data_IF_710826513050
#
_entry.id   IF_710826513050
#
_cell.length_a   1.000
_cell.length_b   1.000
_cell.length_c   1.000
_cell.angle_alpha   90.00
_cell.angle_beta   90.00
_cell.angle_gamma   90.00
#
_symmetry.space_group_name_H-M   'P 1'
#
loop_
_entity.id
_entity.type
_entity.pdbx_description
1 polymer ?
#
# COMPACT_ATOMS: atom_id res chain seq x y z
N UNK A 1 -13.86 16.18 19.65
CA UNK A 1 -13.14 15.29 18.35
C UNK A 1 -12.67 13.91 19.13
N UNK A 2 -12.43 12.92 18.57
CA UNK A 2 -11.78 11.82 19.27
C UNK A 2 -10.59 11.65 18.71
N UNK A 3 -9.64 11.31 19.10
CA UNK A 3 -8.51 10.91 18.73
C UNK A 3 -8.41 10.02 18.00
N UNK A 4 -7.77 10.15 16.37
CA UNK A 4 -7.58 9.01 15.71
C UNK A 4 -6.68 8.40 16.29
N UNK A 5 -6.93 7.00 16.75
CA UNK A 5 -5.61 6.56 16.96
C UNK A 5 -5.03 5.97 15.45
N UNK A 6 -4.05 6.60 15.92
CA UNK A 6 -3.05 6.15 14.56
C UNK A 6 -2.11 5.05 15.25
N UNK A 7 -2.18 3.74 14.24
CA UNK A 7 -1.42 2.69 14.23
C UNK A 7 0.11 2.83 13.50
N UNK A 8 1.10 2.37 13.98
CA UNK A 8 2.35 2.32 13.43
C UNK A 8 2.91 0.37 12.82
N UNK A 9 2.97 0.66 11.71
CA UNK A 9 4.24 -0.72 11.41
C UNK A 9 5.59 0.08 12.09
N UNK A 10 5.95 -0.45 13.59
CA UNK A 10 7.43 0.40 13.97
C UNK A 10 8.60 -0.22 13.38
N UNK A 11 8.71 -1.11 13.25
CA UNK A 11 9.82 -1.58 12.39
C UNK A 11 10.42 -0.73 10.78
N UNK A 12 9.12 0.32 10.39
CA UNK A 12 9.27 0.60 8.95
C UNK A 12 8.73 2.37 9.16
N UNK A 13 8.94 2.61 10.27
CA UNK A 13 8.16 3.37 11.16
C UNK A 13 7.12 4.18 10.04
N UNK A 14 6.16 3.05 9.85
CA UNK A 14 5.43 3.67 8.96
C UNK A 14 3.79 3.56 9.37
N UNK A 15 2.82 4.97 9.42
CA UNK A 15 1.83 5.33 9.81
C UNK A 15 0.52 4.16 9.03
N UNK A 16 -0.33 3.61 10.20
CA UNK A 16 -1.46 2.96 9.17
C UNK A 16 -2.67 3.53 9.92
N UNK A 17 -3.73 4.23 9.02
CA UNK A 17 -4.85 4.50 9.29
C UNK A 17 -6.23 3.28 9.73
N UNK A 18 -6.91 3.37 10.43
CA UNK A 18 -8.12 2.47 11.14
C UNK A 18 -9.35 3.24 10.16
N UNK A 19 -9.73 2.05 9.52
CA UNK A 19 -11.11 2.42 8.35
C UNK A 19 -12.11 1.24 9.07
N UNK A 20 -13.23 1.88 9.85
CA UNK A 20 -14.07 1.06 10.22
C UNK A 20 -14.92 0.52 9.45
N UNK A 21 -15.72 -0.46 10.19
CA UNK A 21 -16.50 -0.80 9.14
C UNK A 21 -17.72 -0.26 8.42
N UNK A 22 -17.82 -0.65 7.25
CA UNK A 22 -18.72 0.31 6.91
C UNK A 22 -19.09 0.20 5.26
N UNK A 23 -20.34 0.80 4.57
CA UNK A 23 -20.76 0.20 3.41
C UNK A 23 -20.01 1.94 2.68
N UNK A 24 -19.51 1.91 1.12
CA UNK A 24 -19.88 2.91 0.16
C UNK A 24 -19.61 2.22 -1.16
N UNK A 25 -19.73 3.15 -1.90
CA UNK A 25 -20.39 2.96 -3.15
C UNK A 25 -19.15 3.30 -3.76
N UNK A 26 -18.17 1.88 -4.86
CA UNK A 26 -17.68 2.14 -5.50
C UNK A 26 -17.59 1.84 -6.98
N UNK A 27 -16.97 2.45 -7.43
CA UNK A 27 -16.88 2.41 -9.50
C UNK A 27 -17.16 4.39 -9.57
N UNK A 28 -17.67 4.48 -11.24
CA UNK A 28 -17.70 6.06 -11.30
C UNK A 28 -19.22 5.99 -12.22
N UNK A 29 -19.43 7.32 -12.30
CA UNK A 29 -21.04 7.72 -12.38
C UNK A 29 -20.94 7.41 -14.06
N UNK A 30 -21.63 6.56 -14.57
CA UNK A 30 -21.95 6.36 -15.98
C UNK A 30 -22.48 7.56 -16.44
N UNK A 31 -21.51 7.84 -17.59
CA UNK A 31 -21.56 9.41 -18.61
C UNK A 31 -21.74 8.68 -20.02
N UNK A 32 -22.57 9.52 -20.48
CA UNK A 32 -22.66 9.41 -21.85
C UNK A 32 -21.72 9.53 -22.99
N UNK A 33 -20.84 9.84 -22.46
CA UNK A 33 -19.37 9.81 -23.77
C UNK A 33 -18.42 8.61 -22.81
N UNK A 34 -18.16 8.00 -22.23
CA UNK A 34 -17.77 6.70 -21.55
C UNK A 34 -18.39 5.38 -21.43
N UNK A 35 -19.42 5.18 -22.55
CA UNK A 35 -19.83 3.86 -22.43
C UNK A 35 -18.85 2.62 -22.59
N UNK A 36 -17.46 2.73 -22.07
CA UNK A 36 -16.69 1.50 -21.86
C UNK A 36 -15.65 1.54 -20.99
N UNK A 37 -16.24 2.19 -19.99
CA UNK A 37 -15.36 2.81 -18.79
C UNK A 37 -15.32 1.32 -17.82
N UNK A 38 -14.30 0.40 -17.90
CA UNK A 38 -14.08 -0.75 -16.62
C UNK A 38 -14.14 -0.20 -14.77
N UNK A 39 -14.40 1.28 -14.42
CA UNK A 39 -14.69 1.49 -13.42
C UNK A 39 -16.09 1.08 -13.21
N UNK A 40 -17.55 1.16 -14.63
CA UNK A 40 -18.44 1.08 -14.40
C UNK A 40 -19.24 -0.24 -14.18
N UNK A 41 -20.32 -0.93 -13.60
CA UNK A 41 -21.33 0.39 -12.63
C UNK A 41 -20.87 0.77 -11.37
N UNK A 42 -21.48 1.52 -10.80
CA UNK A 42 -21.22 1.75 -9.30
C UNK A 42 -21.78 0.88 -8.78
N UNK A 43 -21.56 0.06 -7.46
CA UNK A 43 -22.11 -0.61 -6.84
C UNK A 43 -21.97 -0.88 -5.22
N UNK A 44 -22.45 -0.72 -4.34
CA UNK A 44 -22.58 -0.77 -2.62
C UNK A 44 -21.59 -1.96 -2.54
N UNK A 45 -20.51 -1.99 -1.73
CA UNK A 45 -19.27 -2.82 -0.88
C UNK A 45 -19.40 -2.37 0.02
N UNK A 46 -19.84 -3.41 1.22
CA UNK A 46 -19.52 -3.77 2.48
C UNK A 46 -18.18 -4.19 3.14
N UNK A 47 -17.53 -3.35 3.38
CA UNK A 47 -16.33 -4.02 4.02
C UNK A 47 -16.27 -3.62 5.42
N UNK A 48 -15.81 -5.13 6.21
CA UNK A 48 -15.24 -5.45 7.58
C UNK A 48 -14.40 -4.27 8.06
N UNK A 49 -14.03 -4.08 9.39
CA UNK A 49 -13.07 -2.65 9.80
C UNK A 49 -11.30 -3.53 9.49
N UNK A 50 -10.73 -2.47 8.94
CA UNK A 50 -9.22 -3.04 8.80
C UNK A 50 -8.54 -1.63 8.91
N UNK A 51 -7.21 -1.61 8.27
CA UNK A 51 -6.15 -0.74 8.59
C UNK A 51 -5.31 -0.63 7.20
N UNK A 52 -5.04 0.40 6.75
CA UNK A 52 -4.29 0.69 5.76
C UNK A 52 -2.74 1.66 5.57
N UNK A 53 -2.51 1.88 5.46
CA UNK A 53 -1.23 2.54 5.24
C UNK A 53 -1.52 3.97 4.79
N UNK A 54 -1.35 5.21 5.33
CA UNK A 54 -1.86 6.18 4.79
C UNK A 54 -0.76 6.81 3.53
N UNK A 55 0.37 6.37 3.26
CA UNK A 55 1.25 6.39 2.10
C UNK A 55 1.91 5.62 1.55
N UNK A 56 2.15 5.59 0.43
CA UNK A 56 2.62 4.63 -0.76
C UNK A 56 4.44 4.40 0.52
N UNK A 57 4.87 3.25 0.44
CA UNK A 57 5.69 2.35 1.18
C UNK A 57 6.83 3.09 0.27
N UNK A 58 7.94 3.57 1.27
CA UNK A 58 9.17 4.77 0.55
C UNK A 58 10.43 3.41 -0.35
N UNK A 59 11.24 3.91 -0.93
CA UNK A 59 12.79 3.70 -1.00
C UNK A 59 12.89 3.37 0.23
N UNK A 60 13.04 4.01 1.18
CA UNK A 60 13.97 3.30 2.63
C UNK A 60 12.90 2.56 3.08
N UNK A 61 11.82 2.58 3.32
CA UNK A 61 11.30 1.27 4.13
C UNK A 61 11.65 0.31 3.13
N UNK A 62 11.39 0.01 1.95
CA UNK A 62 11.31 -0.85 1.16
C UNK A 62 13.30 -1.64 0.72
N UNK A 63 14.15 -0.47 1.06
CA UNK A 63 15.52 -0.85 1.26
C UNK A 63 15.68 -2.21 2.63
N UNK A 64 15.32 -1.86 3.90
CA UNK A 64 15.13 -2.90 4.51
C UNK A 64 14.86 -3.90 4.40
N UNK A 65 14.00 -4.41 3.59
CA UNK A 65 13.72 -5.56 3.00
C UNK A 65 14.80 -5.73 2.09
N UNK A 66 15.31 -5.62 1.40
CA UNK A 66 16.11 -5.70 0.22
C UNK A 66 17.66 -5.92 0.98
N UNK A 67 18.16 -5.25 2.09
CA UNK A 67 19.31 -5.59 3.22
C UNK A 67 18.95 -6.80 3.62
N UNK A 68 18.35 -6.95 4.19
CA UNK A 68 18.09 -8.03 5.33
C UNK A 68 17.73 -9.64 4.27
N UNK A 69 16.99 -9.34 3.22
CA UNK A 69 16.95 -10.62 2.44
C UNK A 69 17.74 -10.95 1.37
N UNK A 70 18.69 -9.94 0.90
CA UNK A 70 19.18 -10.11 -0.34
C UNK A 70 17.90 -9.77 -1.62
N UNK A 71 16.83 -9.28 -1.89
CA UNK A 71 16.22 -9.67 -2.76
C UNK A 71 16.29 -8.79 -3.99
N UNK A 72 16.35 -8.64 -4.89
CA UNK A 72 16.84 -7.76 -6.28
C UNK A 72 16.41 -6.43 -5.94
N UNK A 73 17.01 -6.03 -6.47
CA UNK A 73 16.86 -4.38 -6.12
C UNK A 73 15.50 -3.97 -7.02
N UNK A 74 14.62 -2.66 -7.00
CA UNK A 74 13.95 -2.50 -7.64
C UNK A 74 14.26 -1.78 -8.92
N UNK A 75 13.20 -2.07 -10.13
CA UNK A 75 13.97 -1.65 -11.45
C UNK A 75 14.81 -0.37 -11.68
N UNK A 76 14.11 0.75 -10.95
CA UNK A 76 14.19 2.28 -10.66
C UNK A 76 15.15 2.56 -9.81
N UNK A 77 15.99 1.78 -8.86
CA UNK A 77 16.31 2.04 -7.94
C UNK A 77 17.76 3.07 -8.24
N UNK A 78 18.33 2.98 -9.31
CA UNK A 78 19.70 3.93 -10.05
C UNK A 78 18.92 5.29 -10.25
N UNK A 79 17.73 5.56 -11.02
CA UNK A 79 17.24 6.44 -11.31
C UNK A 79 16.86 7.98 -10.38
N UNK A 80 17.90 8.78 -10.54
CA UNK A 80 17.76 10.06 -9.38
C UNK A 80 16.29 10.59 -9.53
N UNK A 81 15.91 10.80 -10.19
CA UNK A 81 14.58 11.28 -9.96
C UNK A 81 13.09 10.34 -9.65
N UNK A 82 13.82 8.62 -9.08
CA UNK A 82 12.78 8.17 -8.21
C UNK A 82 13.23 7.47 -7.15
N UNK A 83 14.68 7.33 -6.69
CA UNK A 83 15.35 7.12 -5.87
C UNK A 83 15.47 7.16 -4.40
N UNK A 84 15.05 8.82 -4.45
CA UNK A 84 15.13 9.90 -3.29
C UNK A 84 14.89 8.72 -2.17
N UNK A 85 14.75 9.01 -1.07
CA UNK A 85 14.66 7.72 0.05
C UNK A 85 12.77 7.91 0.65
N UNK A 86 12.41 9.02 0.59
CA UNK A 86 11.16 9.41 0.80
C UNK A 86 10.18 9.54 -0.08
N UNK A 87 10.55 8.74 -0.99
CA UNK A 87 9.75 8.86 -2.55
C UNK A 87 9.09 7.08 -2.49
N UNK A 88 8.06 7.20 -2.99
CA UNK A 88 7.26 5.79 -3.12
C UNK A 88 8.61 4.83 -3.92
N UNK A 89 8.35 3.81 -3.72
CA UNK A 89 9.32 2.70 -4.37
C UNK A 89 8.10 2.32 -5.18
N UNK A 90 8.86 2.28 -6.53
CA UNK A 90 8.38 2.18 -8.00
C UNK A 90 9.46 0.94 -8.78
N UNK A 91 8.75 0.69 -9.64
CA UNK A 91 9.43 -0.46 -10.76
C UNK A 91 9.40 -1.74 -10.12
N UNK A 92 8.79 -2.05 -8.83
CA UNK A 92 8.25 -3.42 -8.39
C UNK A 92 7.06 -4.11 -8.55
N UNK A 93 7.02 -5.35 -8.91
CA UNK A 93 6.02 -6.08 -8.96
C UNK A 93 4.87 -6.55 -8.52
N UNK A 94 3.80 -7.17 -8.84
CA UNK A 94 3.09 -7.85 -7.73
C UNK A 94 3.81 -8.87 -6.85
N UNK A 95 4.49 -9.42 -7.77
CA UNK A 95 5.60 -10.64 -6.45
C UNK A 95 6.20 -10.26 -5.80
N UNK A 96 7.28 -9.21 -6.04
CA UNK A 96 8.02 -8.38 -4.99
C UNK A 96 7.14 -7.52 -4.01
N UNK A 97 6.07 -6.97 -4.42
CA UNK A 97 4.70 -6.73 -3.24
C UNK A 97 4.55 -8.30 -2.50
N UNK A 98 4.59 -9.29 -2.51
CA UNK A 98 4.16 -10.24 -1.93
C UNK A 98 5.35 -10.62 -0.82
N UNK A 99 6.50 -11.07 -1.68
CA UNK A 99 7.47 -11.19 -1.00
C UNK A 99 8.28 -10.26 0.07
N UNK A 100 7.78 -8.56 -0.42
CA UNK A 100 7.60 -7.56 0.87
C UNK A 100 7.03 -7.73 2.15
N UNK A 101 5.60 -8.12 1.56
CA UNK A 101 4.64 -8.05 2.72
C UNK A 101 4.83 -9.72 3.43
N UNK A 102 5.52 -10.58 2.42
CA UNK A 102 5.79 -12.20 3.94
C UNK A 102 6.83 -11.38 4.51
N UNK A 103 8.00 -11.27 4.55
CA UNK A 103 9.12 -10.71 5.34
C UNK A 103 8.44 -10.11 6.21
N UNK A 104 7.70 -8.82 6.34
CA UNK A 104 7.27 -7.89 6.76
C UNK A 104 6.54 -8.72 7.94
N UNK A 105 5.21 -9.52 7.68
CA UNK A 105 4.78 -10.29 8.13
C UNK A 105 5.36 -11.19 9.24
N UNK A 106 6.66 -11.71 8.78
CA UNK A 106 7.34 -12.68 9.36
C UNK A 106 8.26 -11.81 10.78
N UNK A 107 8.56 -10.53 10.43
CA UNK A 107 9.66 -10.05 11.31
C UNK A 107 8.37 -9.32 12.55
N UNK A 108 7.16 -8.64 12.28
CA UNK A 108 6.27 -8.40 13.07
C UNK A 108 5.37 -9.39 13.92
N UNK A 109 5.33 -10.37 13.39
CA UNK A 109 3.99 -11.84 13.91
C UNK A 109 3.09 -11.40 13.58
N UNK A 110 2.57 -10.53 12.36
CA UNK A 110 1.18 -9.64 12.20
C UNK A 110 0.89 -10.03 10.44
N UNK A 111 0.09 -10.40 10.20
CA UNK A 111 -0.04 -10.64 8.55
C UNK A 111 -0.43 -9.70 7.64
N UNK A 112 0.17 -9.03 6.84
CA UNK A 112 0.14 -7.90 6.14
C UNK A 112 -0.10 -8.32 4.94
N UNK A 113 -0.77 -7.88 3.98
CA UNK A 113 -1.42 -7.84 2.77
C UNK A 113 -1.95 -6.43 1.58
#
# INVERSE_FOLDING_TARGET
MRPFNIMHIERLNYPLIHIPTGAFTMGTIPTEWRKTDPEEPQRNVLLDAYAIGTYQVTNAQYAQFVEETGYPQPLFHNDAHLNAPEFPVVGVSWHDVTGFLEWLSEREGVAYR
#
